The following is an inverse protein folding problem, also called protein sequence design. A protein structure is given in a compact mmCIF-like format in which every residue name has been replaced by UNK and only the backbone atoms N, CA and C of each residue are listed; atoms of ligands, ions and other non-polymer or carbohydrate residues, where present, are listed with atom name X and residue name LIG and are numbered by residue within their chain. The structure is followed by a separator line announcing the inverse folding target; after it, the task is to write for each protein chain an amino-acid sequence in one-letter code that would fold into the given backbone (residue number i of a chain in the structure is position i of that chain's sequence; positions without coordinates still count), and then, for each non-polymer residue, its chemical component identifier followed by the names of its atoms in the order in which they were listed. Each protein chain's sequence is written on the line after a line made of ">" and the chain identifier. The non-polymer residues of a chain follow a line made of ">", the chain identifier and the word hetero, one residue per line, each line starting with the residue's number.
data_IF_755697898278
#
_entry.id   IF_755697898278
#
_cell.length_a   1.000
_cell.length_b   1.000
_cell.length_c   1.000
_cell.angle_alpha   90.00
_cell.angle_beta   90.00
_cell.angle_gamma   90.00
#
_symmetry.space_group_name_H-M   'P 1'
#
loop_
_entity.id
_entity.type
_entity.pdbx_description
1 polymer ?
#
# COMPACT_ATOMS: atom_id res chain seq x y z
N UNK A 1 10.76 -4.93 6.92
CA UNK A 1 10.27 -5.45 5.66
C UNK A 1 9.23 -4.38 4.99
N UNK A 2 9.30 -4.50 3.86
CA UNK A 2 8.90 -4.11 3.10
C UNK A 2 7.05 -4.60 2.33
N UNK A 3 5.92 -3.79 2.14
CA UNK A 3 5.20 -4.25 1.51
C UNK A 3 4.83 -3.48 0.49
N UNK A 4 4.59 -3.54 -0.87
CA UNK A 4 3.62 -3.23 -2.27
C UNK A 4 1.93 -3.24 -1.47
N UNK A 5 1.62 -2.02 -1.43
CA UNK A 5 -0.10 -1.75 -0.85
C UNK A 5 -0.76 -1.00 -2.47
N UNK A 6 -1.96 -2.11 -2.78
CA UNK A 6 -2.76 -0.95 -3.74
C UNK A 6 -4.08 -1.61 -3.11
N UNK A 7 -4.31 0.11 -2.41
CA UNK A 7 -6.09 -0.27 -2.38
C UNK A 7 -6.31 0.64 -3.36
N UNK A 8 -7.81 0.27 -3.92
CA UNK A 8 -8.79 0.64 -4.78
C UNK A 8 -10.14 1.05 -4.05
N UNK A 9 -10.72 2.11 -4.83
CA UNK A 9 -12.08 2.65 -4.35
C UNK A 9 -13.17 2.49 -5.28
N UNK A 10 -14.24 2.36 -4.97
CA UNK A 10 -15.25 2.42 -5.94
C UNK A 10 -15.47 3.26 -6.56
N UNK A 11 -16.91 3.95 -7.35
CA UNK A 11 -17.50 5.00 -7.93
C UNK A 11 -17.61 5.98 -6.54
N UNK A 12 -17.62 7.46 -6.91
CA UNK A 12 -18.45 8.23 -5.75
C UNK A 12 -19.87 8.38 -5.80
N UNK A 13 -21.15 8.63 -4.82
CA UNK A 13 -22.03 8.47 -4.78
C UNK A 13 -22.71 9.36 -5.71
N UNK A 14 -23.53 9.03 -6.54
CA UNK A 14 -24.16 10.02 -8.01
C UNK A 14 -24.86 11.57 -7.61
N UNK A 15 -25.34 11.18 -6.07
CA UNK A 15 -26.35 12.81 -5.74
C UNK A 15 -24.95 13.53 -5.45
N UNK A 16 -24.67 14.86 -5.59
CA UNK A 16 -24.11 16.11 -5.34
C UNK A 16 -23.60 15.87 -3.72
N UNK A 17 -24.67 15.80 -2.72
CA UNK A 17 -24.70 16.07 -1.50
C UNK A 17 -23.60 14.75 -0.94
N UNK A 18 -24.38 13.49 -1.40
CA UNK A 18 -23.86 12.12 -0.76
C UNK A 18 -22.14 12.61 -1.06
N UNK A 19 -21.85 12.62 -2.47
CA UNK A 19 -20.19 12.84 -3.12
C UNK A 19 -19.49 13.91 -2.26
N UNK A 20 -19.91 14.73 -1.70
CA UNK A 20 -19.32 15.85 -1.05
C UNK A 20 -19.23 15.12 0.67
N UNK A 21 -20.21 14.67 1.39
CA UNK A 21 -20.20 13.92 2.37
C UNK A 21 -19.18 13.13 2.86
N UNK A 22 -19.43 11.90 1.41
CA UNK A 22 -18.12 10.81 0.97
C UNK A 22 -16.61 11.43 0.99
N UNK A 23 -16.54 12.62 0.23
CA UNK A 23 -15.07 13.18 0.06
C UNK A 23 -14.72 13.89 1.19
N UNK A 24 -15.49 14.71 2.08
CA UNK A 24 -15.41 15.40 3.11
C UNK A 24 -14.93 14.58 4.34
N UNK A 25 -15.63 13.30 4.85
CA UNK A 25 -15.86 12.54 5.56
C UNK A 25 -14.84 11.10 5.93
N UNK A 26 -14.59 11.04 4.31
CA UNK A 26 -13.65 9.97 4.08
C UNK A 26 -12.48 9.79 3.20
N UNK A 27 -12.68 10.35 2.48
CA UNK A 27 -11.43 10.58 1.12
C UNK A 27 -10.25 11.42 1.65
N UNK A 28 -10.99 12.81 1.96
CA UNK A 28 -9.95 13.65 2.00
C UNK A 28 -9.14 13.67 3.25
N UNK A 29 -9.81 13.06 4.42
CA UNK A 29 -8.94 12.64 5.84
C UNK A 29 -7.87 11.43 5.38
N UNK A 30 -8.76 10.73 4.63
CA UNK A 30 -7.40 9.30 3.90
C UNK A 30 -6.13 9.88 3.50
N UNK A 31 -6.59 10.83 2.56
CA UNK A 31 -5.25 11.61 2.02
C UNK A 31 -4.28 12.08 3.25
N UNK A 32 -5.20 12.94 3.83
CA UNK A 32 -4.20 13.48 4.98
C UNK A 32 -3.37 12.85 5.55
N UNK A 33 -4.27 10.98 6.28
CA UNK A 33 -3.42 10.52 6.84
C UNK A 33 -1.97 10.10 6.00
N UNK A 34 -2.09 9.76 4.86
CA UNK A 34 -1.29 8.79 3.84
C UNK A 34 -0.10 9.55 3.69
N UNK A 35 -0.07 11.34 3.85
CA UNK A 35 0.55 12.19 3.73
C UNK A 35 1.11 12.38 5.39
N UNK A 36 0.53 12.07 6.50
CA UNK A 36 1.20 11.89 7.43
C UNK A 36 2.05 10.36 7.36
N UNK A 37 1.44 9.29 6.96
CA UNK A 37 2.44 8.10 7.06
C UNK A 37 3.40 8.45 6.14
N UNK A 38 3.71 8.84 5.20
CA UNK A 38 4.71 9.20 3.93
C UNK A 38 6.08 10.72 4.80
N UNK A 39 5.20 11.67 5.37
CA UNK A 39 6.57 12.44 6.25
C UNK A 39 6.97 11.25 7.36
N UNK A 40 6.12 10.67 8.16
CA UNK A 40 7.06 9.89 8.99
C UNK A 40 7.71 8.22 8.86
N UNK A 41 7.85 8.65 7.01
CA UNK A 41 8.93 7.74 6.92
C UNK A 41 8.41 6.11 6.91
N UNK A 42 7.20 6.14 7.31
CA UNK A 42 6.67 4.31 6.86
C UNK A 42 6.16 4.17 5.71
N UNK A 43 5.45 5.77 4.80
CA UNK A 43 5.37 5.24 3.28
C UNK A 43 6.44 6.07 2.66
N UNK A 44 7.21 4.94 1.87
CA UNK A 44 8.72 5.04 1.52
C UNK A 44 8.50 5.77 0.33
N UNK A 45 7.35 5.63 -0.58
CA UNK A 45 7.40 6.04 -1.85
C UNK A 45 6.10 5.19 -2.24
N UNK A 46 5.67 5.64 -3.74
CA UNK A 46 4.71 5.38 -4.68
C UNK A 46 3.54 7.20 -5.09
N UNK A 47 2.80 6.57 -5.14
CA UNK A 47 1.75 7.44 -6.34
C UNK A 47 0.28 6.99 -6.11
N UNK A 48 -0.35 7.57 -6.69
CA UNK A 48 -1.50 7.51 -7.52
C UNK A 48 -1.64 7.30 -9.22
N UNK A 49 -1.77 6.15 -9.83
CA UNK A 49 -2.03 6.70 -11.05
C UNK A 49 -3.17 7.46 -11.40
N UNK A 50 -2.36 8.70 -12.72
CA UNK A 50 -3.05 9.52 -12.84
C UNK A 50 -4.73 8.86 -13.74
N UNK A 51 -5.67 9.81 -12.84
CA UNK A 51 -6.92 10.19 -13.15
C UNK A 51 -7.60 8.53 -12.56
N UNK A 52 -6.70 7.55 -12.03
CA UNK A 52 -7.71 6.81 -11.58
C UNK A 52 -7.90 6.56 -10.25
N UNK A 53 -8.60 5.26 -9.20
CA UNK A 53 -9.31 5.77 -7.82
C UNK A 53 -8.53 4.54 -6.96
N UNK A 54 -6.99 3.97 -7.83
CA UNK A 54 -6.17 2.75 -7.25
C UNK A 54 -4.90 3.79 -6.21
N UNK A 55 -4.44 3.44 -5.60
CA UNK A 55 -3.19 3.66 -4.76
C UNK A 55 -2.05 2.95 -4.76
N UNK A 56 -1.03 3.34 -5.30
CA UNK A 56 0.17 2.29 -4.92
C UNK A 56 0.92 2.87 -4.60
N UNK A 57 1.21 2.39 -2.88
CA UNK A 57 2.88 2.69 -2.74
C UNK A 57 3.69 1.64 -1.33
N UNK A 58 4.46 2.11 -0.78
CA UNK A 58 5.62 0.89 -0.06
C UNK A 58 5.46 1.29 1.04
N UNK A 59 5.29 0.31 2.05
CA UNK A 59 5.71 0.78 3.29
C UNK A 59 6.49 -0.08 4.02
N UNK A 60 7.24 0.24 5.32
CA UNK A 60 7.97 -0.03 6.08
C UNK A 60 7.24 -0.70 7.46
N UNK A 61 7.66 -1.96 7.66
CA UNK A 61 6.70 -2.59 8.76
C UNK A 61 7.58 -4.00 9.10
N UNK A 62 7.73 -3.85 10.42
CA UNK A 62 8.40 -5.13 11.19
C UNK A 62 8.15 -6.04 10.75
N UNK A 63 6.89 -6.70 10.89
CA UNK A 63 6.22 -7.59 10.49
C UNK A 63 4.41 -7.49 9.52
N UNK A 64 4.35 -9.01 9.34
CA UNK A 64 2.68 -8.58 8.70
C UNK A 64 1.59 -7.69 9.76
N UNK A 65 1.57 -8.27 11.02
CA UNK A 65 0.89 -7.56 12.02
C UNK A 65 0.78 -6.28 12.09
N UNK A 66 2.03 -6.03 11.72
CA UNK A 66 2.36 -4.03 11.96
C UNK A 66 1.66 -3.69 10.47
N UNK A 67 2.32 -3.93 9.30
CA UNK A 67 1.82 -3.70 8.16
C UNK A 67 0.27 -3.85 8.36
N UNK A 68 -0.24 -4.85 8.45
CA UNK A 68 -2.29 -4.75 8.85
C UNK A 68 -2.30 -4.11 9.78
N UNK A 69 -1.88 -3.12 10.93
CA UNK A 69 -2.43 -2.32 11.68
C UNK A 69 -2.00 -1.10 10.71
N UNK A 70 -1.36 -0.60 10.57
CA UNK A 70 -1.02 0.64 9.67
C UNK A 70 -2.10 0.34 8.63
N UNK A 71 -2.15 -0.40 7.98
CA UNK A 71 -3.49 -0.51 6.54
C UNK A 71 -4.63 0.30 7.54
N UNK A 72 -4.71 -0.75 8.33
CA UNK A 72 -6.52 -0.23 9.24
C UNK A 72 -6.35 0.72 10.48
N UNK A 73 -5.54 1.39 10.07
CA UNK A 73 -5.31 2.86 10.84
C UNK A 73 -5.99 3.98 9.93
N UNK A 74 -6.37 3.53 8.61
CA UNK A 74 -6.15 4.50 7.50
C UNK A 74 -7.65 4.71 7.67
N UNK A 75 -8.14 5.95 7.09
CA UNK A 75 -9.67 6.00 7.56
C UNK A 75 -10.56 5.85 6.20
N UNK A 76 -9.89 4.91 5.12
CA UNK A 76 -10.71 4.48 3.89
C UNK A 76 -10.58 3.47 3.85
N UNK A 77 -10.02 2.46 5.08
CA UNK A 77 -10.10 1.13 5.08
C UNK A 77 -11.26 0.14 5.10
N UNK A 78 -12.54 0.59 5.73
CA UNK A 78 -13.53 -0.13 5.57
C UNK A 78 -14.39 0.15 3.95
N UNK A 79 -13.86 1.01 3.69
CA UNK A 79 -14.31 1.21 1.97
C UNK A 79 -13.38 1.27 0.58
N UNK A 80 -12.41 0.47 1.10
CA UNK A 80 -11.08 0.16 -0.40
C UNK A 80 -11.09 -1.13 -0.20
N UNK A 81 -10.85 -1.42 -1.36
CA UNK A 81 -10.46 -3.07 -1.63
C UNK A 81 -9.29 -2.75 -1.96
N UNK A 82 -8.11 -3.80 -1.12
CA UNK A 82 -6.71 -3.79 -0.54
C UNK A 82 -5.77 -5.07 -1.18
N UNK A 83 -4.94 -4.95 -1.64
CA UNK A 83 -3.86 -5.54 -2.54
C UNK A 83 -2.62 -5.66 -1.67
N UNK A 84 -2.15 -6.47 -0.20
CA UNK A 84 -1.11 -6.00 0.18
C UNK A 84 -0.03 -7.57 -0.10
N UNK A 85 1.26 -7.25 -0.70
CA UNK A 85 2.37 -8.06 -1.28
C UNK A 85 3.40 -7.99 -0.46
N UNK A 86 3.96 -8.65 -0.06
CA UNK A 86 5.40 -8.82 0.86
C UNK A 86 6.20 -8.61 -0.01
N UNK A 87 7.29 -7.90 0.22
CA UNK A 87 8.34 -7.79 -0.66
C UNK A 87 9.47 -8.44 -0.26
N UNK A 88 10.20 -9.17 -1.24
CA UNK A 88 11.39 -9.54 -0.99
C UNK A 88 12.70 -8.20 -1.06
N UNK A 89 13.77 -8.24 -0.44
CA UNK A 89 14.81 -7.54 -1.04
C UNK A 89 15.37 -7.70 -1.84
N UNK A 90 16.19 -6.86 -2.97
CA UNK A 90 17.17 -7.27 -4.30
C UNK A 90 18.21 -8.00 -3.66
N UNK A 91 18.85 -7.68 -2.22
CA UNK A 91 19.82 -8.12 -2.35
C UNK A 91 19.44 -9.29 -1.80
N UNK A 92 18.34 -10.11 -0.75
CA UNK A 92 18.62 -10.97 -0.64
C UNK A 92 18.31 -12.39 -1.74
N UNK A 93 17.06 -11.74 -2.92
CA UNK A 93 16.72 -12.36 -4.30
C UNK A 93 17.58 -13.27 -4.80
N UNK A 94 19.46 -11.45 -4.76
CA UNK A 94 20.50 -11.80 -5.70
C UNK A 94 21.34 -13.22 -4.51
N UNK A 95 21.19 -13.33 -3.49
CA UNK A 95 21.54 -14.41 -2.53
C UNK A 95 20.74 -15.56 -2.96
N UNK A 96 19.48 -15.92 -3.63
CA UNK A 96 19.03 -17.28 -4.13
C UNK A 96 19.26 -17.06 -5.13
N UNK A 97 19.40 -16.47 -5.75
CA UNK A 97 19.78 -16.66 -7.19
C UNK A 97 21.51 -17.19 -7.70
N UNK A 98 22.31 -17.00 -6.92
CA UNK A 98 23.29 -17.11 -6.64
C UNK A 98 23.40 -18.71 -5.87
N UNK A 99 22.69 -19.09 -4.94
CA UNK A 99 22.57 -20.27 -4.39
C UNK A 99 21.80 -21.41 -5.46
N UNK A 100 20.98 -20.75 -6.57
CA UNK A 100 20.34 -21.82 -7.52
C UNK A 100 20.97 -22.07 -8.71
N UNK A 101 22.47 -21.01 -9.15
CA UNK A 101 23.79 -21.56 -9.75
C UNK A 101 24.22 -22.76 -8.79
N UNK A 102 24.63 -22.40 -7.98
CA UNK A 102 25.43 -23.75 -7.16
C UNK A 102 24.35 -25.27 -7.75
N UNK A 103 23.34 -24.97 -7.46
CA UNK A 103 22.15 -25.80 -7.06
C UNK A 103 22.14 -26.69 -8.91
N UNK A 104 22.50 -25.70 -9.90
CA UNK A 104 22.44 -26.27 -11.26
C UNK A 104 24.01 -26.83 -11.73
N UNK A 105 24.99 -26.17 -11.26
CA UNK A 105 26.29 -26.62 -11.37
C UNK A 105 26.46 -28.26 -10.76
N UNK A 106 25.62 -28.51 -9.62
CA UNK A 106 25.69 -29.69 -9.06
C UNK A 106 24.53 -30.94 -9.23
N UNK A 107 23.88 -30.07 -10.86
CA UNK A 107 23.30 -31.45 -11.70
C UNK A 107 24.13 -32.30 -12.38
#
# INVERSE_FOLDING_TARGET
>A
MQYLVEPRRGNLPTSPEQAISFLEGIVIPHFEHLIKLERDKIILGGGLPVGDRAFVFVIEAKDNDEADRIIRSTPGWPIFEWTVTPLQSVASRADMEHEFVKTLKAA
#
